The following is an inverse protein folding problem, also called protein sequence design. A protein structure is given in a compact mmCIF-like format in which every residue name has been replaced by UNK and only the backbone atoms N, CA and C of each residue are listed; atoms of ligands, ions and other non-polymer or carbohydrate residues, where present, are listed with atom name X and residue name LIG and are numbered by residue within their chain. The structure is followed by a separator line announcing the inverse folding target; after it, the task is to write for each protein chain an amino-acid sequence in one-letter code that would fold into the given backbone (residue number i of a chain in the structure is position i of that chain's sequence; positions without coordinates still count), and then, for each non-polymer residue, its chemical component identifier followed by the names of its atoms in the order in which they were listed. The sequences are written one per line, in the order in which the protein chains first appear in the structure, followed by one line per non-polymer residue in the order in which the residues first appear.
data_IF_894582859605
#
_entry.id   IF_894582859605
#
_cell.length_a   1.000
_cell.length_b   1.000
_cell.length_c   1.000
_cell.angle_alpha   90.00
_cell.angle_beta   90.00
_cell.angle_gamma   90.00
#
_symmetry.space_group_name_H-M   'P 1'
#
loop_
_entity.id
_entity.type
_entity.pdbx_description
1 polymer ?
#
# COMPACT_ATOMS: atom_id res chain seq x y z
N UNK A 1 -15.99 0.26 -5.77
CA UNK A 1 -14.93 -0.36 -7.24
C UNK A 1 -13.88 -1.13 -7.00
N UNK A 2 -14.29 -2.83 -7.59
CA UNK A 2 -13.35 -3.81 -7.74
C UNK A 2 -14.63 -4.49 -7.10
N UNK A 3 -13.81 -6.10 -7.30
CA UNK A 3 -12.86 -6.54 -8.03
C UNK A 3 -12.71 -5.63 -9.30
N UNK A 4 -11.57 -5.57 -9.61
CA UNK A 4 -11.00 -4.74 -11.39
C UNK A 4 -10.00 -4.54 -11.62
N UNK A 5 -9.65 -4.98 -13.01
CA UNK A 5 -8.47 -4.83 -13.65
C UNK A 5 -8.54 -2.86 -14.64
N UNK A 6 -7.54 -2.22 -14.23
CA UNK A 6 -7.49 -1.09 -15.45
C UNK A 6 -6.64 -0.82 -16.12
N UNK A 7 -6.90 -0.94 -17.49
CA UNK A 7 -5.53 -0.86 -18.37
C UNK A 7 -5.71 0.77 -18.69
N UNK A 8 -4.85 0.83 -18.27
CA UNK A 8 -4.08 2.54 -17.93
C UNK A 8 -3.65 2.92 -16.30
N UNK A 9 -4.25 4.02 -16.66
CA UNK A 9 -3.43 4.93 -14.89
C UNK A 9 -4.78 4.71 -14.26
N UNK A 10 -4.65 4.99 -12.84
CA UNK A 10 -5.83 5.23 -11.78
C UNK A 10 -5.35 6.39 -11.39
N UNK A 11 -6.14 7.80 -11.81
CA UNK A 11 -6.11 8.65 -11.67
C UNK A 11 -6.81 9.39 -9.88
N UNK A 12 -6.50 10.05 -9.40
CA UNK A 12 -7.72 9.99 -8.39
C UNK A 12 -7.62 12.08 -8.02
N UNK A 13 -7.74 13.04 -8.63
CA UNK A 13 -7.87 14.44 -9.03
C UNK A 13 -8.03 14.46 -7.28
N UNK A 14 -7.67 15.71 -6.96
CA UNK A 14 -7.31 16.83 -5.54
C UNK A 14 -8.97 16.46 -4.77
N UNK A 15 -8.89 15.86 -3.84
CA UNK A 15 -9.71 15.68 -2.62
C UNK A 15 -10.75 14.45 -3.32
N UNK A 16 -10.28 13.92 -4.11
CA UNK A 16 -11.36 12.69 -4.38
C UNK A 16 -11.20 11.61 -3.49
N UNK A 17 -12.19 10.83 -3.53
CA UNK A 17 -12.34 9.31 -2.27
C UNK A 17 -12.96 8.21 -3.32
N UNK A 18 -12.02 7.10 -3.02
CA UNK A 18 -11.84 6.28 -3.90
C UNK A 18 -12.41 4.93 -2.81
N UNK A 19 -13.44 4.00 -2.57
CA UNK A 19 -13.95 3.36 -1.61
C UNK A 19 -13.59 1.91 -2.79
N UNK A 20 -12.98 0.96 -1.89
CA UNK A 20 -12.75 -0.28 -2.89
C UNK A 20 -13.37 -1.04 -2.51
N UNK A 21 -13.79 -2.09 -3.15
CA UNK A 21 -14.99 -2.84 -3.17
C UNK A 21 -14.51 -4.70 -3.18
N UNK A 22 -13.26 -4.68 -3.53
CA UNK A 22 -12.64 -5.84 -4.33
C UNK A 22 -10.86 -5.61 -4.79
N UNK A 23 -10.22 -6.57 -5.13
CA UNK A 23 -9.21 -6.02 -5.42
C UNK A 23 -8.66 -5.43 -6.57
N UNK A 24 -8.39 -4.44 -7.01
CA UNK A 24 -7.74 -3.97 -8.05
C UNK A 24 -6.64 -3.97 -8.63
N UNK A 25 -6.47 -4.09 -9.99
CA UNK A 25 -4.89 -4.21 -10.35
C UNK A 25 -5.13 -3.12 -11.79
N UNK A 26 -3.94 -2.34 -11.74
CA UNK A 26 -3.90 -1.05 -12.42
C UNK A 26 -2.67 -1.30 -13.22
N UNK A 27 -2.39 -1.73 -14.67
CA UNK A 27 -1.63 -2.21 -15.50
C UNK A 27 -0.73 -0.46 -15.46
N UNK A 28 -1.37 0.47 -15.67
CA UNK A 28 -0.34 1.78 -15.12
C UNK A 28 0.19 2.70 -14.06
N UNK A 29 0.26 3.40 -14.33
CA UNK A 29 0.52 4.18 -12.60
C UNK A 29 -0.54 4.37 -11.83
N UNK A 30 -0.58 4.45 -10.84
CA UNK A 30 -1.60 5.10 -9.66
C UNK A 30 -0.80 6.29 -8.76
N UNK A 31 -2.29 7.38 -9.04
CA UNK A 31 -1.72 9.02 -8.51
C UNK A 31 -2.92 9.38 -8.14
N UNK A 32 -2.56 9.75 -6.69
CA UNK A 32 -3.53 10.39 -5.10
C UNK A 32 -3.13 11.46 -5.56
N UNK A 33 -4.28 12.53 -5.88
CA UNK A 33 -3.52 14.08 -6.15
C UNK A 33 -4.00 14.43 -4.46
N UNK A 34 -4.01 15.68 -4.34
CA UNK A 34 -4.17 16.25 -2.73
C UNK A 34 -5.38 16.23 -2.15
N UNK A 35 -5.22 15.69 -1.18
CA UNK A 35 -5.91 15.34 0.14
C UNK A 35 -6.88 14.29 -0.63
N UNK A 36 -6.60 13.37 -1.67
CA UNK A 36 -7.67 12.34 -2.46
C UNK A 36 -7.23 11.34 -1.02
N UNK A 37 -8.14 10.07 -1.24
CA UNK A 37 -8.25 8.97 -0.24
C UNK A 37 -8.43 7.90 -1.11
N UNK A 38 -8.46 6.41 -0.84
CA UNK A 38 -8.57 5.16 -1.03
C UNK A 38 -8.69 4.64 0.38
N UNK A 39 -10.16 4.07 0.33
CA UNK A 39 -10.73 3.29 1.68
C UNK A 39 -11.05 2.09 1.19
N UNK A 40 -11.13 1.24 2.16
CA UNK A 40 -11.54 -0.01 1.89
C UNK A 40 -13.34 -0.64 2.39
N UNK A 41 -13.91 -0.98 1.62
CA UNK A 41 -15.81 -0.74 1.90
C UNK A 41 -15.85 -1.32 2.91
N UNK A 42 -16.72 -0.82 4.26
CA UNK A 42 -16.72 -1.61 5.69
C UNK A 42 -17.09 -3.23 4.97
N UNK A 43 -17.62 -4.31 4.54
CA UNK A 43 -18.15 -5.35 4.04
C UNK A 43 -16.67 -6.24 4.42
N UNK A 44 -15.55 -5.28 4.29
CA UNK A 44 -14.53 -6.20 4.60
C UNK A 44 -14.02 -6.65 5.61
N UNK A 45 -14.70 -6.13 6.60
CA UNK A 45 -14.88 -6.34 8.35
C UNK A 45 -13.29 -5.96 8.64
N UNK A 46 -12.80 -7.32 9.38
CA UNK A 46 -11.14 -7.72 10.01
C UNK A 46 -10.40 -7.88 8.90
N UNK A 47 -10.81 -7.84 7.44
CA UNK A 47 -9.96 -8.62 6.18
C UNK A 47 -9.56 -7.00 5.98
N UNK A 48 -8.33 -7.22 4.97
CA UNK A 48 -7.27 -6.20 4.62
C UNK A 48 -7.87 -6.98 2.79
N UNK A 49 -7.61 -5.44 2.03
CA UNK A 49 -7.66 -5.42 0.78
C UNK A 49 -6.20 -5.02 0.38
N UNK A 50 -5.75 -5.09 -1.46
CA UNK A 50 -4.81 -4.81 -2.11
C UNK A 50 -5.30 -3.73 -3.61
N UNK A 51 -4.11 -3.01 -3.43
CA UNK A 51 -4.25 -2.50 -4.83
C UNK A 51 -3.08 -2.82 -5.42
N UNK A 52 -2.90 -3.19 -6.49
CA UNK A 52 -1.76 -3.90 -7.09
C UNK A 52 -1.46 -2.63 -8.62
N UNK A 53 -0.35 -2.24 -8.93
CA UNK A 53 -0.16 -1.09 -10.23
C UNK A 53 0.93 -2.10 -10.71
N UNK A 54 1.12 -2.07 -12.05
CA UNK A 54 2.23 -2.78 -12.59
C UNK A 54 3.51 -1.58 -13.02
N UNK A 55 2.84 0.08 -12.89
CA UNK A 55 3.42 1.05 -12.53
C UNK A 55 3.99 1.94 -11.29
N UNK A 56 4.31 2.97 -11.26
CA UNK A 56 4.56 3.33 -9.98
C UNK A 56 3.23 4.04 -9.12
N UNK A 57 3.56 4.05 -7.90
CA UNK A 57 2.55 4.66 -7.05
C UNK A 57 2.85 5.99 -6.36
N UNK A 58 2.31 7.07 -6.53
CA UNK A 58 2.60 8.94 -5.59
C UNK A 58 1.46 9.04 -5.33
N UNK A 59 1.86 9.47 -3.73
CA UNK A 59 0.83 9.88 -3.27
C UNK A 59 1.45 11.67 -2.77
N UNK A 60 0.15 12.53 -3.48
CA UNK A 60 0.47 14.18 -3.12
C UNK A 60 0.30 14.20 -1.73
N UNK A 61 -0.07 15.50 -1.42
CA UNK A 61 0.07 15.89 -0.31
C UNK A 61 -1.37 15.98 0.29
N UNK A 62 -1.09 15.32 2.25
CA UNK A 62 -2.49 14.52 2.84
C UNK A 62 -2.96 13.52 2.06
N UNK A 63 -2.70 12.79 1.41
CA UNK A 63 -3.35 11.79 0.90
C UNK A 63 -3.67 10.49 2.03
N UNK A 64 -4.39 9.79 2.17
CA UNK A 64 -4.74 9.20 2.84
C UNK A 64 -5.41 7.57 2.53
N UNK A 65 -4.99 6.24 3.42
CA UNK A 65 -5.16 5.11 2.93
C UNK A 65 -5.34 4.43 3.88
N UNK A 66 -6.51 3.78 4.33
CA UNK A 66 -7.50 3.06 5.12
C UNK A 66 -7.93 1.55 4.70
N UNK A 67 -8.07 0.93 5.49
CA UNK A 67 -8.68 -0.30 6.09
C UNK A 67 -10.04 -0.05 6.06
N UNK A 68 -10.89 -0.95 6.10
CA UNK A 68 -12.63 -0.98 6.80
C UNK A 68 -12.91 0.20 7.50
N UNK A 69 -12.45 0.05 8.60
CA UNK A 69 -12.89 1.16 9.96
C UNK A 69 -12.61 0.35 10.92
N UNK A 70 -12.45 -1.89 9.93
CA UNK A 70 -12.38 -2.40 11.37
C UNK A 70 -11.10 -2.86 11.93
N UNK A 71 -10.90 -3.01 13.45
CA UNK A 71 -9.64 -3.57 14.05
C UNK A 71 -9.21 -4.54 13.11
N UNK A 72 -7.50 -4.39 13.08
CA UNK A 72 -7.04 -5.56 12.05
C UNK A 72 -7.31 -5.15 10.43
N UNK A 73 -7.94 -4.45 9.56
CA UNK A 73 -8.44 -4.29 8.47
C UNK A 73 -7.23 -3.03 7.92
N UNK A 74 -6.76 -3.30 6.79
CA UNK A 74 -5.58 -2.46 6.00
C UNK A 74 -5.78 -2.37 4.83
N UNK A 75 -5.37 -1.47 4.35
CA UNK A 75 -5.02 -1.18 2.57
C UNK A 75 -3.60 -1.65 2.43
N UNK A 76 -3.11 -2.99 1.56
CA UNK A 76 -1.83 -2.66 0.86
C UNK A 76 -1.61 -1.95 -0.39
N UNK A 77 -0.90 -1.08 -1.03
CA UNK A 77 -0.22 -0.57 -2.33
C UNK A 77 0.73 -1.48 -2.55
N UNK A 78 0.57 -2.26 -3.71
CA UNK A 78 1.66 -3.16 -4.36
C UNK A 78 2.38 -2.74 -5.72
N UNK A 79 3.87 -2.57 -5.74
CA UNK A 79 3.67 -2.42 -7.16
C UNK A 79 4.61 -3.12 -7.75
N UNK A 80 4.62 -3.24 -8.89
CA UNK A 80 6.52 -4.01 -9.23
C UNK A 80 6.82 -3.62 -10.28
N UNK A 81 7.35 -1.92 -9.92
CA UNK A 81 7.94 -0.68 -10.82
C UNK A 81 9.44 -1.09 -10.19
N UNK A 82 10.40 -0.35 -10.57
CA UNK A 82 11.44 -0.93 -10.16
C UNK A 82 12.19 0.37 -10.06
N UNK A 83 11.15 1.58 -9.98
CA UNK A 83 11.66 2.97 -10.21
C UNK A 83 10.99 3.69 -11.44
N UNK A 84 11.82 5.10 -11.45
CA UNK A 84 11.31 5.49 -12.65
C UNK A 84 9.95 6.95 -12.48
N UNK A 85 9.29 6.53 -11.20
CA UNK A 85 8.60 7.71 -10.31
C UNK A 85 9.43 8.83 -9.89
N UNK A 86 8.39 9.36 -9.26
CA UNK A 86 8.48 10.76 -8.20
C UNK A 86 10.06 10.13 -7.78
N UNK A 87 10.74 11.31 -7.75
CA UNK A 87 11.98 11.03 -7.09
C UNK A 87 12.73 9.94 -7.19
N UNK A 88 12.74 9.08 -8.41
CA UNK A 88 13.43 8.23 -9.22
C UNK A 88 12.88 7.15 -8.79
N UNK A 89 11.82 6.92 -7.55
CA UNK A 89 10.96 5.65 -6.78
C UNK A 89 10.26 5.08 -7.47
N UNK A 90 10.06 3.48 -7.08
CA UNK A 90 8.86 2.83 -7.53
C UNK A 90 7.57 3.29 -7.00
N UNK A 91 7.84 3.93 -5.47
CA UNK A 91 6.58 4.45 -4.52
C UNK A 91 7.36 5.99 -4.12
N UNK A 92 6.34 6.91 -4.17
CA UNK A 92 6.85 8.17 -3.58
C UNK A 92 5.62 8.62 -2.55
N UNK A 93 6.02 9.13 -1.37
CA UNK A 93 4.62 9.24 -0.14
C UNK A 93 5.11 10.75 0.27
N UNK A 94 4.40 11.46 0.03
CA UNK A 94 4.98 12.96 0.71
C UNK A 94 3.60 13.78 1.24
N UNK A 95 4.91 14.64 2.22
CA UNK A 95 3.58 16.13 2.51
C UNK A 95 2.50 15.80 3.40
N UNK A 96 2.74 14.73 4.64
CA UNK A 96 1.66 14.72 6.10
C UNK A 96 0.37 13.20 5.02
N UNK A 97 1.04 13.07 3.99
CA UNK A 97 0.57 11.91 3.40
C UNK A 97 0.33 10.75 4.34
N UNK A 98 -0.78 10.01 5.03
CA UNK A 98 -0.47 9.09 5.66
C UNK A 98 -1.17 7.73 4.85
N UNK A 99 -0.45 6.41 5.16
CA UNK A 99 -0.68 4.95 4.59
C UNK A 99 -0.28 3.95 5.46
N UNK A 100 -1.02 2.76 5.17
CA UNK A 100 -0.80 1.63 5.73
C UNK A 100 0.03 0.63 5.87
N UNK A 101 0.21 0.01 3.95
CA UNK A 101 1.32 -0.91 4.06
C UNK A 101 1.41 -0.48 2.27
N UNK A 102 2.93 -0.66 2.38
CA UNK A 102 3.35 -0.25 1.08
C UNK A 102 4.15 -1.22 1.17
N UNK A 103 4.80 -2.17 -0.54
CA UNK A 103 5.13 -3.04 -1.23
C UNK A 103 5.98 -2.99 -2.58
N UNK A 104 7.01 -2.73 -2.44
CA UNK A 104 7.73 -2.38 -3.74
C UNK A 104 9.00 -2.95 -3.83
N UNK A 105 8.96 -4.87 -4.33
CA UNK A 105 10.04 -5.83 -3.77
C UNK A 105 11.17 -5.40 -4.62
N UNK A 106 11.33 -4.76 -5.96
CA UNK A 106 11.64 -4.46 -7.08
C UNK A 106 12.53 -2.97 -7.24
N UNK A 107 11.95 -2.09 -6.47
CA UNK A 107 12.37 -0.92 -6.59
C UNK A 107 12.26 0.05 -5.30
N UNK A 108 12.57 1.33 -5.13
CA UNK A 108 12.57 2.06 -4.09
C UNK A 108 11.50 2.34 -3.60
N UNK A 109 11.58 2.96 -2.28
CA UNK A 109 10.53 3.97 -1.50
C UNK A 109 11.02 5.29 -1.01
N UNK A 110 10.53 5.84 -1.18
CA UNK A 110 10.61 7.49 -1.09
C UNK A 110 10.06 7.74 -0.12
N UNK A 111 10.13 8.22 1.11
CA UNK A 111 9.16 8.74 2.39
C UNK A 111 9.76 10.29 2.92
N UNK A 112 8.93 10.81 2.77
CA UNK A 112 9.07 12.55 2.99
C UNK A 112 8.34 13.44 3.63
N UNK A 113 8.66 14.38 3.85
CA UNK A 113 7.96 15.62 4.62
C UNK A 113 7.28 15.36 5.87
N UNK A 114 7.69 14.86 6.43
CA UNK A 114 6.58 14.09 7.54
C UNK A 114 5.24 13.44 7.32
N UNK A 115 5.58 13.01 6.29
CA UNK A 115 4.78 11.51 5.73
C UNK A 115 4.23 10.18 6.83
N UNK A 116 3.65 9.53 7.05
CA UNK A 116 3.45 8.63 8.53
C UNK A 116 3.56 7.88 7.79
N UNK A 117 3.36 6.20 7.89
CA UNK A 117 3.02 5.04 7.20
C UNK A 117 3.11 3.76 8.46
N UNK A 118 2.83 2.77 8.19
CA UNK A 118 2.57 1.55 9.06
C UNK A 118 3.38 0.67 8.70
N UNK A 119 3.98 0.49 7.75
CA UNK A 119 5.07 -0.67 7.04
C UNK A 119 5.18 -0.85 5.92
N UNK A 120 6.57 -0.64 5.62
CA UNK A 120 7.23 -0.21 4.18
C UNK A 120 8.05 -1.58 3.93
N UNK A 121 7.92 -2.08 2.72
CA UNK A 121 8.71 -3.47 2.41
C UNK A 121 9.24 -3.05 0.89
N UNK A 122 10.79 -2.32 0.49
CA UNK A 122 10.98 -2.59 -0.74
C UNK A 122 12.38 -2.83 -0.90
N UNK A 123 13.10 -2.41 -1.91
CA UNK A 123 14.39 -3.59 -2.61
C UNK A 123 15.34 -2.05 -1.71
N UNK A 124 15.03 -0.71 -1.61
CA UNK A 124 15.70 0.92 -0.86
C UNK A 124 14.51 1.14 -0.56
N UNK A 125 14.83 1.62 0.50
CA UNK A 125 13.69 2.63 1.73
C UNK A 125 14.61 4.05 1.80
N UNK A 126 14.27 5.21 1.73
CA UNK A 126 15.02 6.57 1.46
C UNK A 126 13.78 6.98 2.58
N UNK A 127 13.77 7.74 3.74
CA UNK A 127 13.41 8.98 4.52
C UNK A 127 13.52 9.79 5.00
N UNK A 128 13.01 10.90 4.94
CA UNK A 128 13.87 12.46 5.38
C UNK A 128 12.75 13.36 5.69
N UNK A 129 13.17 14.34 5.99
CA UNK A 129 12.04 15.63 6.57
C UNK A 129 11.18 15.16 7.36
N UNK A 130 11.31 14.74 8.44
CA UNK A 130 10.51 14.09 9.38
C UNK A 130 9.44 13.11 9.20
N UNK A 131 9.69 12.24 7.63
CA UNK A 131 8.71 11.08 8.14
C UNK A 131 9.00 10.31 9.35
N UNK A 132 7.67 9.86 9.70
CA UNK A 132 7.47 8.47 10.22
C UNK A 132 7.05 7.38 10.05
N UNK A 133 7.84 6.20 10.05
CA UNK A 133 7.07 5.01 10.30
C UNK A 133 7.11 4.31 11.89
N UNK A 134 5.81 4.36 12.01
CA UNK A 134 5.42 3.85 13.51
C UNK A 134 4.29 2.79 13.01
N UNK A 135 5.67 1.40 13.44
CA UNK A 135 4.88 -0.38 13.33
C UNK A 135 3.86 0.00 13.85
N UNK A 136 2.54 -0.77 13.58
CA UNK A 136 1.39 -1.25 14.46
C UNK A 136 1.86 -2.99 14.37
N UNK A 137 1.97 -3.29 15.87
CA UNK A 137 2.01 -4.74 15.67
C UNK A 137 0.61 -5.73 15.41
N UNK A 138 -0.76 -4.72 15.52
CA UNK A 138 -1.24 -5.63 15.24
C UNK A 138 -1.66 -6.31 13.89
N UNK A 139 -0.80 -5.77 13.26
CA UNK A 139 -0.75 -6.32 11.66
C UNK A 139 0.18 -8.36 11.67
N UNK A 140 0.42 -8.86 12.15
CA UNK A 140 0.67 -10.18 12.61
C UNK A 140 -0.33 -11.20 12.32
N UNK A 141 -1.65 -10.76 12.33
CA UNK A 141 -3.06 -11.57 12.03
C UNK A 141 -4.00 -10.77 10.54
N UNK A 142 -2.56 -10.15 9.80
CA UNK A 142 -4.37 -9.58 8.74
C UNK A 142 -3.88 -10.47 7.84
N UNK A 143 -5.37 -10.75 7.38
CA UNK A 143 -5.76 -11.36 7.06
C UNK A 143 -6.13 -10.79 5.06
N UNK A 144 -5.28 -10.96 4.37
CA UNK A 144 -5.70 -10.16 2.79
C UNK A 144 -6.67 -11.07 2.31
N UNK A 145 -7.58 -10.73 1.28
CA UNK A 145 -9.09 -11.48 1.04
C UNK A 145 -8.12 -11.93 -0.61
N UNK A 146 -7.12 -11.22 -0.90
CA UNK A 146 -6.63 -11.89 -1.79
C UNK A 146 -5.03 -12.10 -1.59
N UNK A 147 -3.97 -13.31 -2.21
CA UNK A 147 -2.74 -13.81 -2.42
C UNK A 147 -2.43 -14.99 -1.59
N UNK A 148 -1.17 -15.63 -1.40
CA UNK A 148 -1.74 -16.92 -0.71
C UNK A 148 -1.70 -16.90 0.90
N UNK A 149 -2.63 -16.99 1.09
CA UNK A 149 -3.18 -16.77 2.73
C UNK A 149 -1.81 -17.41 3.41
N UNK A 150 -1.79 -16.64 4.66
CA UNK A 150 -0.49 -17.40 5.57
C UNK A 150 -0.58 -18.94 6.34
N UNK A 151 -0.51 -19.40 5.27
CA UNK A 151 -0.46 -20.85 5.97
C UNK A 151 0.88 -21.15 6.04
N UNK A 152 1.22 -21.70 7.54
CA UNK A 152 2.36 -22.13 8.03
C UNK A 152 2.66 -23.40 8.10
N UNK A 153 2.55 -24.34 7.36
CA UNK A 153 2.47 -25.52 7.40
C UNK A 153 4.03 -25.58 8.00
N UNK A 154 4.06 -26.94 9.22
CA UNK A 154 5.17 -27.55 9.60
C UNK A 154 5.60 -28.68 8.55
N UNK A 155 6.66 -28.75 7.66
CA UNK A 155 7.18 -29.55 6.63
C UNK A 155 7.81 -30.10 7.43
N UNK A 156 7.52 -31.77 8.34
CA UNK A 156 8.53 -32.66 8.75
C UNK A 156 9.64 -33.16 8.30
N UNK A 157 10.59 -32.86 9.26
CA UNK A 157 11.61 -33.08 8.97
C UNK A 157 12.73 -31.65 8.09
N UNK A 158 11.96 -30.59 8.51
CA UNK A 158 13.21 -29.34 8.26
C UNK A 158 13.26 -28.66 9.70
N UNK A 159 14.74 -27.69 9.89
CA UNK A 159 14.73 -26.97 10.82
C UNK A 159 14.93 -25.80 10.37
N UNK A 160 14.84 -24.42 11.01
CA UNK A 160 15.58 -23.82 10.85
C UNK A 160 16.10 -22.87 12.09
N UNK A 161 17.21 -22.38 11.63
CA UNK A 161 18.13 -22.27 13.21
C UNK A 161 17.98 -20.71 13.40
N UNK A 162 17.90 -20.29 14.34
CA UNK A 162 18.37 -19.27 15.03
C UNK A 162 18.69 -18.24 14.58
#
# INVERSE_FOLDING_TARGET
LGPKDIIGDLELDNGQHLIITGTIHVTGNVNVGNHGSITLDPAYGSNSGMLIADGTIHLENNGTMHGSGSPGSSLMLITHATGGGHHDSAIDIHNGANGTIFYAPNGTINLHNTATVSQLTADGITMSEGARLTYDQGFLDARFTSGPAAAWTLVPGTWAAR
#
